data_IF_029825890264
#
_entry.id   IF_029825890264
#
_cell.length_a   1.000
_cell.length_b   1.000
_cell.length_c   1.000
_cell.angle_alpha   90.00
_cell.angle_beta   90.00
_cell.angle_gamma   90.00
#
_symmetry.space_group_name_H-M   'P 1'
#
loop_
_entity.id
_entity.type
_entity.pdbx_description
1 polymer ?
#
# COMPACT_ATOMS: atom_id res chain seq x y z
N UNK A 1 -32.10 -71.09 -40.76
CA UNK A 1 -33.23 -70.93 -39.82
C UNK A 1 -32.21 -69.53 -39.45
N UNK A 2 -32.42 -68.49 -39.41
CA UNK A 2 -33.10 -67.46 -37.97
C UNK A 2 -32.59 -67.68 -36.35
N UNK A 3 -31.65 -66.91 -36.47
CA UNK A 3 -32.21 -65.93 -35.42
C UNK A 3 -31.10 -64.75 -35.51
N UNK A 4 -31.44 -63.65 -35.43
CA UNK A 4 -30.56 -62.09 -35.35
C UNK A 4 -30.59 -61.70 -34.17
N UNK A 5 -29.23 -62.10 -33.23
CA UNK A 5 -29.46 -61.27 -32.25
C UNK A 5 -28.29 -59.86 -32.25
N UNK A 6 -29.09 -58.69 -32.32
CA UNK A 6 -28.44 -56.98 -32.52
C UNK A 6 -27.03 -57.07 -31.35
N UNK A 7 -25.99 -56.83 -31.36
CA UNK A 7 -24.77 -56.45 -30.46
C UNK A 7 -24.65 -54.91 -31.21
N UNK A 8 -25.79 -53.54 -30.29
CA UNK A 8 -25.11 -52.89 -30.01
C UNK A 8 -23.64 -52.23 -29.97
N UNK A 9 -23.13 -51.88 -31.15
CA UNK A 9 -21.75 -51.61 -30.75
C UNK A 9 -21.48 -50.07 -29.79
N UNK A 10 -22.46 -49.79 -28.73
CA UNK A 10 -21.81 -48.43 -28.13
C UNK A 10 -20.33 -48.58 -27.80
N UNK A 11 -19.46 -48.09 -28.87
CA UNK A 11 -18.29 -47.54 -28.52
C UNK A 11 -18.55 -46.30 -28.12
N UNK A 12 -18.16 -45.90 -26.92
CA UNK A 12 -17.82 -44.93 -25.52
C UNK A 12 -16.17 -44.33 -26.23
N UNK A 13 -16.54 -43.87 -26.93
CA UNK A 13 -15.06 -42.71 -26.87
C UNK A 13 -14.75 -42.51 -25.68
N UNK A 14 -13.83 -42.95 -25.35
CA UNK A 14 -12.89 -42.20 -24.25
C UNK A 14 -12.27 -41.57 -25.10
N UNK A 15 -12.59 -40.00 -25.22
CA UNK A 15 -11.76 -39.26 -25.54
C UNK A 15 -11.36 -38.98 -24.35
N UNK A 16 -9.89 -39.65 -23.21
CA UNK A 16 -9.06 -38.96 -22.98
C UNK A 16 -8.51 -37.38 -23.30
N UNK A 17 -9.54 -36.67 -23.38
CA UNK A 17 -8.95 -35.46 -23.18
C UNK A 17 -7.80 -35.10 -22.16
N UNK A 18 -7.09 -36.02 -22.62
CA UNK A 18 -5.57 -35.08 -21.78
C UNK A 18 -6.02 -33.48 -21.59
N UNK A 19 -6.52 -33.15 -20.56
CA UNK A 19 -6.53 -31.43 -20.06
C UNK A 19 -5.00 -31.20 -19.81
N UNK A 20 -4.34 -30.76 -20.31
CA UNK A 20 -3.32 -29.78 -20.57
C UNK A 20 -3.87 -28.97 -19.86
N UNK A 21 -3.87 -28.87 -18.66
CA UNK A 21 -3.90 -27.73 -17.82
C UNK A 21 -2.99 -26.76 -17.78
N UNK A 22 -3.04 -25.84 -18.94
CA UNK A 22 -1.96 -24.78 -19.15
C UNK A 22 -1.70 -24.04 -17.43
N UNK A 23 -1.07 -24.84 -16.53
CA UNK A 23 -0.68 -23.89 -15.36
C UNK A 23 -0.53 -22.24 -15.73
N UNK A 24 -1.43 -21.57 -15.99
CA UNK A 24 -1.46 -19.92 -16.41
C UNK A 24 -1.28 -19.26 -14.70
N UNK A 25 -0.02 -18.65 -14.66
CA UNK A 25 0.06 -17.55 -14.04
C UNK A 25 0.41 -18.06 -11.84
N UNK A 26 1.32 -18.75 -12.13
CA UNK A 26 1.73 -19.06 -10.67
C UNK A 26 1.43 -17.51 -9.98
N UNK A 27 0.57 -17.55 -9.02
CA UNK A 27 0.53 -16.46 -7.78
C UNK A 27 1.16 -16.82 -6.78
N UNK A 28 2.10 -15.90 -6.34
CA UNK A 28 3.09 -15.84 -5.64
C UNK A 28 2.64 -16.06 -3.91
N UNK A 29 2.27 -17.11 -3.82
CA UNK A 29 1.88 -17.62 -2.24
C UNK A 29 3.10 -17.63 -1.19
N UNK A 30 4.35 -17.45 -1.92
CA UNK A 30 6.04 -17.81 -0.98
C UNK A 30 6.60 -17.01 -1.25
N UNK A 31 7.01 -15.97 -0.66
CA UNK A 31 7.99 -14.68 -0.38
C UNK A 31 7.46 -13.47 -0.74
N UNK A 32 7.17 -13.33 0.87
CA UNK A 32 7.41 -11.71 1.55
C UNK A 32 6.49 -10.73 0.31
N UNK A 33 5.23 -10.70 -0.21
CA UNK A 33 4.63 -9.93 -0.21
C UNK A 33 3.65 -9.48 0.64
N UNK A 34 2.76 -11.01 1.36
CA UNK A 34 1.62 -10.56 1.98
C UNK A 34 1.16 -10.05 3.29
N UNK A 35 2.33 -9.42 3.71
CA UNK A 35 1.89 -8.94 5.14
C UNK A 35 2.28 -7.24 5.01
N UNK A 36 1.17 -6.18 5.01
CA UNK A 36 0.96 -5.13 5.00
C UNK A 36 1.88 -4.49 6.26
N UNK A 37 2.80 -4.95 6.02
CA UNK A 37 3.92 -4.46 7.54
C UNK A 37 4.65 -2.99 7.01
N UNK A 38 4.04 -2.01 7.06
CA UNK A 38 5.00 -1.36 7.42
C UNK A 38 6.17 -1.52 7.77
N UNK A 39 7.46 -1.93 7.09
CA UNK A 39 8.74 -2.60 7.32
C UNK A 39 9.68 -0.91 7.55
N UNK A 40 10.36 -0.42 8.39
CA UNK A 40 11.39 0.60 8.83
C UNK A 40 12.21 1.26 7.40
N UNK A 41 12.46 2.20 6.84
CA UNK A 41 13.35 2.61 5.66
C UNK A 41 14.72 1.89 6.47
N UNK A 42 15.23 1.37 4.89
CA UNK A 42 16.63 0.27 4.68
C UNK A 42 17.53 2.05 5.54
N UNK A 43 17.81 3.03 5.13
CA UNK A 43 18.35 3.75 5.37
C UNK A 43 17.82 5.50 6.32
N UNK A 44 18.15 5.16 7.15
CA UNK A 44 17.89 6.56 8.11
C UNK A 44 19.02 7.05 9.22
N UNK A 45 19.18 8.13 9.16
CA UNK A 45 20.23 8.62 9.84
C UNK A 45 19.93 9.71 10.16
N UNK A 46 20.76 10.12 11.50
CA UNK A 46 20.32 11.49 12.51
C UNK A 46 21.09 12.70 11.53
N UNK A 47 21.82 12.40 10.18
CA UNK A 47 22.31 13.20 9.56
C UNK A 47 21.18 13.01 8.33
N UNK A 48 20.40 14.59 7.94
CA UNK A 48 19.93 14.64 7.04
C UNK A 48 20.35 14.39 5.61
N UNK A 49 21.08 14.66 5.44
CA UNK A 49 21.91 15.60 4.27
C UNK A 49 22.75 14.08 3.90
N UNK A 50 22.91 12.94 4.37
CA UNK A 50 23.93 11.87 4.16
C UNK A 50 23.29 11.18 3.47
N UNK A 51 24.21 11.13 2.12
CA UNK A 51 23.76 10.27 0.91
C UNK A 51 24.29 8.64 1.33
N UNK A 52 22.98 8.03 0.33
CA UNK A 52 23.18 6.40 0.33
C UNK A 52 24.27 6.29 -0.88
N UNK A 53 25.64 5.77 -0.15
CA UNK A 53 26.57 4.89 -1.18
C UNK A 53 26.10 3.79 -2.38
N UNK A 54 25.56 4.04 -3.15
CA UNK A 54 25.11 2.92 -4.68
C UNK A 54 26.10 2.26 -5.41
N UNK A 55 25.60 1.07 -6.18
CA UNK A 55 26.35 0.91 -7.12
C UNK A 55 25.49 0.26 -7.96
N UNK A 56 26.03 -0.68 -9.12
CA UNK A 56 25.05 -1.44 -9.95
C UNK A 56 25.86 -2.14 -10.92
N UNK A 57 25.41 -3.31 -10.68
CA UNK A 57 26.24 -4.58 -11.77
C UNK A 57 25.49 -4.97 -12.78
N UNK A 58 25.65 -5.22 -13.82
CA UNK A 58 25.12 -5.85 -15.09
C UNK A 58 25.50 -6.91 -15.19
N UNK A 59 25.05 -7.99 -15.22
CA UNK A 59 25.45 -9.49 -15.57
C UNK A 59 25.31 -9.38 -17.20
N UNK A 60 26.10 -10.14 -17.75
CA UNK A 60 26.25 -10.11 -19.19
C UNK A 60 25.27 -10.66 -19.64
N UNK A 61 24.58 -10.40 -20.89
CA UNK A 61 23.37 -11.22 -21.38
C UNK A 61 22.24 -10.56 -20.46
N UNK A 62 22.19 -9.31 -19.80
CA UNK A 62 20.62 -8.62 -19.46
C UNK A 62 20.19 -8.16 -20.42
N UNK A 63 20.63 -7.51 -21.57
CA UNK A 63 19.73 -6.84 -22.79
C UNK A 63 19.77 -5.60 -22.39
N UNK A 64 20.14 -4.90 -21.43
CA UNK A 64 20.35 -3.79 -21.40
C UNK A 64 21.88 -2.84 -20.72
N UNK A 65 22.59 -2.34 -21.12
CA UNK A 65 23.87 -1.39 -20.62
C UNK A 65 23.69 -0.50 -19.87
N UNK A 66 24.71 -0.07 -19.15
CA UNK A 66 24.58 0.63 -18.37
C UNK A 66 24.00 2.47 -18.65
N UNK A 67 24.27 2.42 -20.07
CA UNK A 67 23.61 3.46 -20.74
C UNK A 67 22.21 4.07 -20.50
N UNK A 68 21.66 2.91 -20.59
CA UNK A 68 19.81 2.78 -20.44
C UNK A 68 19.26 2.44 -18.70
N UNK A 69 20.18 1.71 -18.09
CA UNK A 69 20.38 1.30 -16.53
C UNK A 69 20.16 2.72 -15.89
N UNK A 70 21.61 3.31 -15.53
CA UNK A 70 22.01 4.02 -14.59
C UNK A 70 20.84 5.24 -15.01
N UNK A 71 20.04 5.88 -15.75
CA UNK A 71 19.26 6.97 -15.64
C UNK A 71 18.11 6.62 -14.89
N UNK A 72 17.53 5.09 -15.17
CA UNK A 72 16.57 4.38 -14.36
C UNK A 72 17.04 4.51 -13.20
N UNK A 73 17.79 3.87 -12.29
CA UNK A 73 17.60 4.13 -11.26
C UNK A 73 17.64 5.51 -10.70
N UNK A 74 18.53 6.36 -11.09
CA UNK A 74 18.29 7.87 -11.14
C UNK A 74 16.94 8.46 -10.78
N UNK A 75 15.99 8.37 -11.79
CA UNK A 75 14.96 8.86 -12.14
C UNK A 75 13.84 8.07 -10.90
N UNK A 76 14.33 6.69 -10.54
CA UNK A 76 13.15 5.88 -9.68
C UNK A 76 13.58 6.38 -8.23
N UNK A 77 14.61 6.84 -8.02
CA UNK A 77 15.07 7.03 -6.92
C UNK A 77 14.76 8.82 -6.72
N UNK A 78 14.96 9.33 -7.96
CA UNK A 78 14.51 10.89 -7.60
C UNK A 78 12.65 10.89 -7.27
N UNK A 79 12.22 10.07 -8.31
CA UNK A 79 10.87 10.27 -7.76
C UNK A 79 10.41 9.81 -6.69
N UNK A 80 10.96 8.98 -5.76
CA UNK A 80 10.62 8.28 -4.23
C UNK A 80 11.37 9.74 -3.26
N UNK A 81 12.41 10.31 -3.65
CA UNK A 81 12.72 11.78 -3.16
C UNK A 81 12.21 12.82 -3.02
N UNK A 82 11.53 12.76 -3.95
CA UNK A 82 10.34 13.82 -4.61
C UNK A 82 9.01 13.45 -3.86
N UNK A 83 8.91 12.08 -3.54
CA UNK A 83 7.45 11.63 -3.00
C UNK A 83 7.40 11.88 -1.66
N UNK A 84 8.84 11.69 -0.78
CA UNK A 84 8.88 11.44 0.68
C UNK A 84 9.08 13.08 0.76
N UNK A 85 9.63 14.20 0.45
CA UNK A 85 9.96 15.77 0.20
C UNK A 85 8.27 16.40 0.20
N UNK A 86 7.38 16.13 -0.87
CA UNK A 86 5.71 16.36 -1.40
C UNK A 86 4.96 15.85 -0.06
N UNK A 87 5.29 14.78 0.29
CA UNK A 87 4.31 13.96 1.19
C UNK A 87 4.91 14.46 2.74
N UNK A 88 5.86 15.31 2.97
CA UNK A 88 6.82 15.44 3.98
C UNK A 88 6.62 14.08 5.05
N UNK A 89 6.81 13.21 4.55
CA UNK A 89 7.40 12.08 5.31
C UNK A 89 8.93 11.53 6.11
N UNK A 90 9.44 13.05 6.27
CA UNK A 90 10.79 13.30 6.35
C UNK A 90 11.25 12.87 8.02
N UNK A 91 10.59 12.73 8.82
CA UNK A 91 10.57 12.62 10.73
C UNK A 91 10.01 11.39 10.40
N UNK A 92 10.46 10.39 10.60
CA UNK A 92 10.23 9.22 11.72
C UNK A 92 10.23 9.29 12.91
N UNK A 93 9.79 9.60 14.25
CA UNK A 93 9.63 9.63 15.38
C UNK A 93 10.77 9.76 16.23
N UNK A 94 12.49 9.81 15.81
CA UNK A 94 13.35 9.42 16.83
C UNK A 94 14.38 10.11 16.27
N UNK A 95 14.37 11.41 15.75
CA UNK A 95 15.82 12.31 14.97
C UNK A 95 16.28 11.54 14.25
N UNK A 96 15.94 10.45 12.87
CA UNK A 96 16.58 9.95 11.74
C UNK A 96 15.84 10.21 11.09
N UNK A 97 16.27 11.00 9.95
CA UNK A 97 15.48 10.97 8.66
C UNK A 97 15.56 9.86 7.71
N UNK A 98 14.82 9.84 6.85
CA UNK A 98 15.03 8.91 6.12
C UNK A 98 16.02 9.43 4.70
N UNK A 99 16.98 8.82 4.34
CA UNK A 99 18.21 9.28 3.12
C UNK A 99 17.40 9.43 1.54
N UNK A 100 16.91 10.51 1.70
CA UNK A 100 16.75 10.66 0.22
C UNK A 100 17.68 11.50 -0.67
N UNK A 101 19.29 10.94 -0.48
CA UNK A 101 20.10 11.52 -1.24
C UNK A 101 20.56 10.31 -2.00
N UNK A 102 21.67 9.94 -2.72
CA UNK A 102 22.04 8.62 -3.36
C UNK A 102 23.35 9.38 -4.28
N UNK A 103 24.48 8.58 -3.72
CA UNK A 103 25.28 8.90 -4.77
C UNK A 103 25.62 7.43 -4.99
N UNK A 104 25.67 7.51 -6.45
CA UNK A 104 25.12 6.16 -7.43
C UNK A 104 26.78 5.93 -8.45
N UNK A 105 27.70 5.11 -8.17
CA UNK A 105 28.60 4.37 -8.77
C UNK A 105 29.17 3.84 -9.59
N UNK A 106 29.40 3.54 -11.05
CA UNK A 106 29.76 2.52 -11.68
C UNK A 106 30.58 1.26 -11.13
N UNK A 107 30.02 0.66 -11.06
CA UNK A 107 30.47 -0.73 -10.46
C UNK A 107 30.47 -1.02 -8.92
N UNK A 108 30.65 -2.04 -8.39
CA UNK A 108 30.45 -2.13 -6.92
C UNK A 108 32.09 -2.59 -6.60
N UNK A 109 32.47 -2.10 -5.34
CA UNK A 109 33.76 -2.00 -5.06
C UNK A 109 33.53 -2.79 -3.18
N UNK A 110 32.41 -2.26 -2.93
CA UNK A 110 32.09 -3.39 -1.68
C UNK A 110 31.49 -2.41 -0.60
N UNK A 111 32.23 -1.62 -1.01
CA UNK A 111 31.94 0.25 0.12
C UNK A 111 30.63 0.64 0.38
N UNK A 112 29.75 0.62 -0.91
CA UNK A 112 28.47 0.58 -0.87
C UNK A 112 27.22 0.28 0.25
N UNK A 113 26.62 1.13 0.54
CA UNK A 113 25.34 0.71 1.06
C UNK A 113 24.45 0.03 0.45
N UNK A 114 23.64 0.06 -1.10
CA UNK A 114 22.86 -0.29 -1.71
C UNK A 114 23.44 -0.56 -3.10
N UNK A 115 23.68 -2.03 -3.52
CA UNK A 115 23.88 -2.63 -4.64
C UNK A 115 22.38 -2.73 -5.69
N UNK A 116 22.16 -2.46 -6.52
CA UNK A 116 21.55 -2.86 -7.76
C UNK A 116 22.25 -4.16 -8.06
N UNK A 117 21.50 -5.03 -9.08
CA UNK A 117 21.84 -6.41 -9.28
C UNK A 117 20.90 -6.62 -10.29
N UNK A 118 21.77 -6.40 -11.34
CA UNK A 118 20.40 -6.89 -12.46
C UNK A 118 21.52 -8.18 -13.36
N UNK A 119 20.49 -9.36 -13.28
CA UNK A 119 20.37 -10.64 -13.77
C UNK A 119 21.97 -11.48 -12.93
N UNK A 120 22.34 -10.65 -12.12
CA UNK A 120 23.73 -11.25 -11.08
C UNK A 120 23.38 -12.48 -10.63
N UNK A 121 23.94 -13.64 -10.57
CA UNK A 121 23.52 -14.88 -10.20
C UNK A 121 24.74 -15.11 -9.38
N UNK A 122 24.73 -15.44 -7.85
CA UNK A 122 25.40 -15.46 -6.82
C UNK A 122 24.78 -16.22 -5.62
N UNK A 123 25.83 -16.79 -4.98
CA UNK A 123 24.74 -17.79 -3.43
C UNK A 123 24.56 -16.70 -2.69
N UNK A 124 24.62 -15.50 -2.58
CA UNK A 124 23.98 -14.60 -1.48
C UNK A 124 22.36 -14.38 -2.32
N UNK A 125 22.44 -14.33 -3.66
CA UNK A 125 20.77 -14.39 -4.30
C UNK A 125 20.24 -15.66 -4.46
N UNK A 126 20.69 -16.95 -4.90
CA UNK A 126 20.90 -18.15 -4.18
C UNK A 126 19.45 -18.31 -3.08
N UNK A 127 20.10 -18.29 -2.11
CA UNK A 127 19.82 -17.73 -0.47
C UNK A 127 18.58 -17.45 -0.52
N UNK A 128 18.03 -15.62 -0.90
CA UNK A 128 17.48 -14.96 -0.92
C UNK A 128 16.16 -15.18 -1.76
N UNK A 129 16.52 -15.37 -3.07
CA UNK A 129 15.77 -15.59 -3.95
C UNK A 129 14.88 -16.91 -3.62
N UNK A 130 15.28 -17.77 -2.97
CA UNK A 130 14.84 -19.16 -2.92
C UNK A 130 13.69 -19.13 -1.97
N UNK A 131 13.11 -18.23 -1.55
CA UNK A 131 12.41 -17.45 -0.46
C UNK A 131 11.06 -17.07 -1.45
N UNK A 132 11.21 -16.97 -2.86
CA UNK A 132 10.30 -16.48 -3.21
C UNK A 132 9.65 -17.29 -4.87
N UNK A 133 8.70 -17.68 -5.11
CA UNK A 133 8.30 -18.70 -6.45
C UNK A 133 8.73 -17.31 -7.54
N UNK A 134 10.12 -17.61 -8.24
CA UNK A 134 10.02 -16.96 -9.10
C UNK A 134 9.91 -15.57 -9.75
N UNK A 135 10.98 -14.86 -8.51
CA UNK A 135 10.40 -13.63 -8.36
C UNK A 135 10.90 -12.64 -9.98
N UNK A 136 10.24 -11.72 -10.08
CA UNK A 136 10.96 -10.41 -11.22
C UNK A 136 12.12 -10.05 -10.24
N UNK A 137 11.80 -9.40 -9.02
CA UNK A 137 13.21 -8.73 -8.48
C UNK A 137 12.53 -8.55 -7.31
N UNK A 138 13.33 -8.70 -6.33
CA UNK A 138 13.47 -8.00 -5.01
C UNK A 138 14.30 -7.40 -4.17
N UNK A 139 13.72 -6.74 -3.42
CA UNK A 139 14.84 -5.65 -2.09
C UNK A 139 14.99 -6.46 -1.08
N UNK A 140 16.32 -6.71 -0.54
CA UNK A 140 16.80 -7.24 0.75
C UNK A 140 17.83 -6.53 1.36
N UNK A 141 17.22 -6.11 2.83
CA UNK A 141 18.55 -5.95 3.79
C UNK A 141 19.44 -6.52 4.11
N UNK A 142 20.61 -6.45 4.09
CA UNK A 142 22.09 -7.24 4.56
C UNK A 142 22.29 -6.62 5.72
N UNK A 143 23.10 -7.76 6.40
CA UNK A 143 23.37 -7.81 7.31
C UNK A 143 22.58 -7.50 8.91
N UNK A 144 23.45 -7.30 10.60
CA UNK A 144 22.64 -7.28 11.34
C UNK A 144 21.94 -5.65 11.80
N UNK A 145 22.31 -4.90 11.11
CA UNK A 145 22.29 -2.70 11.33
C UNK A 145 20.65 -2.62 11.15
N UNK A 146 19.81 -3.10 11.65
CA UNK A 146 18.98 -2.42 12.25
C UNK A 146 19.56 -1.03 13.22
N UNK A 147 20.59 -1.49 13.40
CA UNK A 147 21.21 -0.22 14.29
C UNK A 147 21.25 1.14 13.61
N UNK A 148 20.64 1.84 14.21
CA UNK A 148 20.54 3.20 13.74
C UNK A 148 21.49 4.27 13.69
N UNK A 149 22.75 3.67 14.51
CA UNK A 149 23.70 4.63 14.98
C UNK A 149 25.07 4.30 13.55
N UNK A 150 24.99 5.55 12.73
CA UNK A 150 26.29 5.92 11.91
C UNK A 150 27.19 5.10 11.69
N UNK A 151 27.79 4.53 12.50
CA UNK A 151 28.97 3.74 13.17
C UNK A 151 28.69 2.47 12.16
N UNK A 152 27.41 1.75 12.31
CA UNK A 152 27.17 0.36 10.99
C UNK A 152 26.47 0.84 10.43
N UNK A 153 26.42 1.48 9.21
CA UNK A 153 25.55 1.54 8.33
C UNK A 153 24.84 0.72 7.29
N UNK A 154 23.69 0.44 7.72
CA UNK A 154 23.10 -0.79 6.90
C UNK A 154 23.53 -1.04 5.40
N UNK A 155 23.15 -2.15 5.14
CA UNK A 155 23.50 -2.80 3.75
C UNK A 155 21.90 -3.13 3.21
N UNK A 156 22.52 -3.44 2.00
CA UNK A 156 21.21 -4.00 1.46
C UNK A 156 21.31 -3.64 -0.44
N UNK A 157 20.49 -5.09 -1.00
CA UNK A 157 20.51 -4.58 -2.74
C UNK A 157 19.54 -4.77 -2.88
N UNK A 158 18.81 -4.49 -4.26
CA UNK A 158 17.86 -4.60 -4.93
C UNK A 158 18.18 -5.56 -5.97
N UNK A 159 17.97 -6.76 -6.20
CA UNK A 159 18.31 -7.64 -7.30
C UNK A 159 17.23 -7.73 -8.19
N UNK A 160 17.30 -7.59 -9.63
CA UNK A 160 16.32 -7.70 -10.73
C UNK A 160 16.79 -9.52 -11.57
N UNK A 161 15.25 -10.06 -11.98
CA UNK A 161 16.08 -10.97 -12.75
C UNK A 161 16.35 -11.55 -13.69
N UNK A 162 17.41 -12.18 -14.10
CA UNK A 162 18.17 -12.65 -15.53
C UNK A 162 17.07 -12.35 -16.61
N UNK A 163 17.14 -12.20 -17.96
CA UNK A 163 16.25 -12.54 -18.93
C UNK A 163 15.77 -14.25 -18.89
N UNK A 164 14.63 -14.03 -19.27
CA UNK A 164 13.75 -15.46 -19.59
C UNK A 164 14.21 -16.29 -18.46
N UNK A 165 14.34 -15.71 -16.70
CA UNK A 165 14.31 -16.82 -15.68
C UNK A 165 13.19 -17.20 -15.25
N UNK A 166 12.23 -16.30 -15.42
CA UNK A 166 10.58 -16.93 -14.53
C UNK A 166 9.85 -17.95 -15.34
N UNK A 167 9.71 -17.22 -16.66
CA UNK A 167 9.02 -18.38 -17.72
C UNK A 167 9.88 -18.28 -18.95
N UNK A 168 11.06 -19.70 -18.63
CA UNK A 168 11.77 -19.92 -20.05
C UNK A 168 11.16 -20.22 -21.22
N UNK A 169 10.07 -20.33 -21.50
CA UNK A 169 9.54 -21.21 -22.66
C UNK A 169 8.74 -19.53 -23.26
N UNK A 170 8.07 -18.70 -22.05
CA UNK A 170 7.36 -17.50 -23.10
C UNK A 170 8.93 -16.66 -23.33
N UNK A 171 9.91 -16.85 -22.47
CA UNK A 171 11.01 -15.89 -22.32
C UNK A 171 11.13 -14.59 -21.57
N UNK A 172 10.40 -14.88 -20.17
CA UNK A 172 10.18 -13.62 -19.49
C UNK A 172 10.88 -13.85 -18.52
N UNK A 173 11.24 -12.61 -18.00
CA UNK A 173 11.45 -11.04 -18.21
C UNK A 173 12.09 -11.00 -19.70
N UNK A 174 11.57 -10.58 -20.80
CA UNK A 174 12.33 -10.01 -21.59
C UNK A 174 13.14 -8.89 -21.06
N UNK A 175 14.27 -8.14 -21.15
CA UNK A 175 14.47 -7.20 -20.78
C UNK A 175 15.21 -6.69 -21.99
N UNK A 176 15.08 -5.50 -22.61
CA UNK A 176 15.50 -5.00 -23.79
C UNK A 176 14.88 -4.02 -23.76
N UNK A 177 15.08 -3.14 -25.13
CA UNK A 177 14.40 -1.51 -25.57
C UNK A 177 13.27 -1.47 -25.23
N UNK A 178 12.23 -2.60 -25.79
CA UNK A 178 10.71 -2.66 -25.81
C UNK A 178 9.95 -2.51 -24.12
N UNK A 179 11.17 -3.21 -22.99
CA UNK A 179 9.73 -3.47 -22.01
C UNK A 179 10.65 -2.79 -21.00
N UNK A 180 11.60 -1.24 -21.35
CA UNK A 180 11.98 -0.27 -20.34
C UNK A 180 11.37 0.26 -19.40
N UNK A 181 10.07 0.55 -19.81
CA UNK A 181 9.31 1.24 -19.19
C UNK A 181 9.14 0.30 -17.93
N UNK A 182 8.89 -1.26 -18.62
CA UNK A 182 8.49 -2.23 -17.55
C UNK A 182 9.26 -2.16 -16.36
N UNK A 183 10.73 -2.33 -16.93
CA UNK A 183 11.74 -2.08 -15.70
C UNK A 183 12.15 -1.66 -15.25
N UNK A 184 11.78 -0.15 -15.59
CA UNK A 184 11.99 1.16 -14.64
C UNK A 184 11.10 1.38 -13.96
N UNK A 185 9.38 0.64 -13.98
CA UNK A 185 8.45 0.36 -12.98
C UNK A 185 8.93 -0.06 -12.14
N UNK A 186 9.39 -1.63 -12.46
CA UNK A 186 10.17 -2.70 -11.58
C UNK A 186 11.02 -2.32 -10.25
N UNK A 187 11.98 -1.13 -10.86
CA UNK A 187 13.38 -0.36 -10.04
C UNK A 187 12.53 0.85 -9.27
N UNK A 188 11.33 1.35 -9.57
CA UNK A 188 10.46 1.72 -8.92
C UNK A 188 9.79 1.29 -7.60
N UNK A 189 8.93 0.30 -7.97
CA UNK A 189 8.62 -0.97 -6.58
C UNK A 189 10.06 -1.06 -5.92
N UNK A 190 10.71 -1.81 -6.24
CA UNK A 190 11.82 -2.52 -5.03
C UNK A 190 12.28 -1.55 -4.68
N UNK A 191 12.57 0.02 -5.24
CA UNK A 191 13.13 0.92 -3.93
C UNK A 191 12.34 2.06 -2.83
N UNK A 192 10.63 1.51 -3.46
CA UNK A 192 9.98 1.34 -2.80
C UNK A 192 9.66 0.70 -1.49
N UNK A 193 10.09 -0.41 -1.61
CA UNK A 193 10.79 -1.50 0.04
C UNK A 193 11.83 -0.82 0.76
N UNK A 194 12.71 -0.25 -0.51
CA UNK A 194 13.99 0.30 0.27
C UNK A 194 13.41 1.70 1.25
N UNK A 195 12.48 1.95 0.77
CA UNK A 195 11.92 3.64 1.78
C UNK A 195 10.83 2.95 2.73
N UNK A 196 10.52 1.47 2.85
CA UNK A 196 10.31 1.05 4.34
C UNK A 196 8.62 0.93 3.65
N UNK A 197 8.46 1.17 1.99
CA UNK A 197 6.82 0.93 1.67
C UNK A 197 6.86 -0.64 1.46
N UNK A 198 5.46 -1.37 2.33
CA UNK A 198 4.14 -2.27 2.04
C UNK A 198 4.00 -2.59 0.41
N UNK A 199 3.32 -3.86 0.39
CA UNK A 199 2.61 -3.50 -1.06
C UNK A 199 1.45 -2.43 -1.07
N UNK A 200 0.74 -2.16 -2.36
CA UNK A 200 -0.71 -1.51 -2.07
C UNK A 200 -0.65 -1.14 -3.11
N UNK A 201 -1.38 -2.47 -3.43
CA UNK A 201 -2.98 -2.15 -5.09
C UNK A 201 -3.53 -0.65 -5.11
N UNK A 202 -3.51 -0.46 -6.15
CA UNK A 202 -3.60 0.91 -7.22
C UNK A 202 -2.20 1.55 -7.37
N UNK A 203 -1.17 1.48 -6.65
CA UNK A 203 0.29 2.00 -6.84
C UNK A 203 1.05 0.98 -7.34
N UNK A 204 2.29 2.03 -7.80
CA UNK A 204 3.72 1.09 -8.43
C UNK A 204 3.84 0.36 -7.30
N UNK A 205 3.02 0.27 -6.03
CA UNK A 205 3.93 -1.10 -4.74
C UNK A 205 2.92 -2.27 -5.14
N UNK A 206 1.82 -2.83 -6.04
CA UNK A 206 1.05 -3.67 -6.37
C UNK A 206 1.86 -4.75 -6.32
N UNK A 207 1.48 -5.54 -5.46
CA UNK A 207 2.32 -7.28 -5.72
C UNK A 207 1.91 -7.69 -7.09
N UNK A 208 1.45 -7.44 -7.58
CA UNK A 208 0.85 -7.78 -9.12
C UNK A 208 1.56 -7.07 -10.02
N UNK A 209 2.33 -6.45 -9.91
CA UNK A 209 3.66 -5.59 -10.35
C UNK A 209 4.65 -7.06 -11.45
N UNK A 210 4.67 -7.84 -10.85
CA UNK A 210 5.23 -9.05 -11.87
C UNK A 210 4.13 -9.42 -13.11
N UNK A 211 3.21 -9.54 -13.19
CA UNK A 211 1.58 -9.58 -14.04
C UNK A 211 1.62 -8.72 -15.10
N UNK A 212 1.82 -7.29 -14.42
CA UNK A 212 1.91 -6.53 -15.54
C UNK A 212 3.27 -6.43 -16.11
N UNK A 213 4.07 -6.86 -15.99
CA UNK A 213 5.14 -7.18 -16.73
C UNK A 213 5.32 -8.54 -17.59
N UNK A 214 4.86 -9.54 -17.32
CA UNK A 214 4.40 -10.70 -18.27
C UNK A 214 3.31 -10.07 -19.19
N UNK A 215 2.45 -9.31 -19.04
CA UNK A 215 1.26 -9.18 -20.07
C UNK A 215 2.21 -8.05 -21.07
N UNK A 216 2.98 -7.25 -20.46
CA UNK A 216 3.90 -5.55 -21.50
C UNK A 216 4.51 -6.43 -22.23
N UNK A 217 5.13 -7.68 -22.31
CA UNK A 217 5.91 -8.80 -23.17
C UNK A 217 4.81 -9.26 -24.03
N UNK A 218 3.57 -8.83 -24.04
CA UNK A 218 2.99 -9.24 -25.38
C UNK A 218 2.39 -7.81 -25.96
N UNK A 219 2.73 -8.08 -27.28
CA UNK A 219 2.89 -6.50 -27.98
C UNK A 219 1.56 -5.66 -27.72
N UNK A 220 0.25 -5.97 -27.34
CA UNK A 220 -0.96 -4.98 -27.54
C UNK A 220 -1.52 -4.50 -25.86
N UNK A 221 -0.67 -4.65 -24.94
CA UNK A 221 -1.28 -4.36 -24.02
C UNK A 221 0.24 -2.93 -22.96
N UNK A 222 0.93 -2.86 -23.44
CA UNK A 222 1.40 -1.67 -22.90
C UNK A 222 1.46 -0.63 -22.55
N UNK A 223 0.25 0.10 -23.58
CA UNK A 223 -0.55 1.40 -23.13
C UNK A 223 -0.81 1.45 -21.77
N UNK A 224 -1.61 0.08 -21.09
CA UNK A 224 -2.92 0.04 -20.27
C UNK A 224 -2.03 -0.11 -19.10
N UNK A 225 -0.84 -0.49 -18.98
CA UNK A 225 -0.45 -0.71 -17.58
C UNK A 225 0.79 0.22 -17.82
N UNK A 226 1.34 0.84 -18.24
CA UNK A 226 2.25 1.86 -18.18
C UNK A 226 1.76 2.93 -17.16
N UNK A 227 0.34 3.57 -16.99
CA UNK A 227 0.32 4.49 -16.20
C UNK A 227 0.59 4.02 -14.49
N UNK A 228 0.11 2.67 -14.25
CA UNK A 228 0.34 1.69 -13.24
C UNK A 228 1.90 1.99 -12.35
N UNK A 229 2.87 1.54 -13.60
CA UNK A 229 4.12 1.56 -12.73
C UNK A 229 5.02 2.85 -13.10
N UNK A 230 4.87 3.80 -13.88
CA UNK A 230 5.29 4.77 -13.91
C UNK A 230 5.40 5.65 -13.07
N UNK A 231 4.52 6.13 -12.01
CA UNK A 231 4.26 7.04 -10.75
C UNK A 231 4.03 6.05 -9.96
N UNK A 232 4.71 6.94 -8.27
CA UNK A 232 4.29 5.52 -7.03
C UNK A 232 2.82 5.68 -6.66
N UNK A 233 2.08 6.96 -7.51
CA UNK A 233 0.55 7.29 -7.01
C UNK A 233 0.23 7.08 -8.32
N UNK A 234 -0.99 5.71 -8.41
CA UNK A 234 -1.08 5.71 -9.83
C UNK A 234 -3.01 5.87 -10.05
N UNK A 235 -4.01 4.48 -9.57
CA UNK A 235 -5.38 4.53 -9.00
C UNK A 235 -5.23 5.27 -7.70
N UNK A 236 -4.68 4.97 -6.90
CA UNK A 236 -4.62 5.97 -5.40
C UNK A 236 -3.19 6.28 -5.15
N UNK A 237 -3.57 7.26 -3.89
CA UNK A 237 -2.24 7.60 -3.11
C UNK A 237 -1.72 6.55 -2.58
N UNK A 238 -0.75 6.37 -2.66
CA UNK A 238 0.75 5.59 -1.85
C UNK A 238 0.24 5.99 0.04
N UNK A 239 0.56 7.08 0.07
CA UNK A 239 0.73 8.25 1.64
C UNK A 239 0.11 9.22 1.22
N UNK A 240 -0.78 9.24 2.09
CA UNK A 240 -1.92 10.35 2.30
C UNK A 240 -0.98 11.47 2.52
N UNK A 241 -0.97 12.85 1.90
CA UNK A 241 -0.54 13.81 2.40
C UNK A 241 -0.25 14.10 3.95
N UNK A 242 1.08 14.08 4.48
CA UNK A 242 0.53 13.89 5.85
C UNK A 242 0.74 15.56 6.88
N UNK A 243 0.10 16.81 5.69
CA UNK A 243 0.20 17.67 6.33
C UNK A 243 -0.64 18.50 4.97
N UNK A 244 -1.52 18.33 4.46
CA UNK A 244 -2.91 18.85 3.66
C UNK A 244 -3.86 18.77 4.39
N UNK A 245 -4.54 20.04 4.49
CA UNK A 245 -5.65 20.45 5.01
C UNK A 245 -6.55 19.61 3.74
N UNK A 246 -7.54 18.60 4.56
CA UNK A 246 -8.53 17.84 3.68
C UNK A 246 -10.09 18.34 4.49
N UNK A 247 -11.25 18.50 3.36
CA UNK A 247 -12.50 18.86 4.41
C UNK A 247 -13.60 17.39 3.74
N UNK A 248 -13.87 17.17 4.56
CA UNK A 248 -15.14 15.78 4.10
C UNK A 248 -16.68 16.40 4.42
N UNK A 249 -17.67 16.31 3.76
CA UNK A 249 -18.47 16.76 4.02
C UNK A 249 -19.23 15.17 4.34
N UNK A 250 -19.90 14.65 5.27
CA UNK A 250 -20.72 13.51 5.54
C UNK A 250 -21.83 13.09 4.63
N UNK A 251 -21.42 11.92 4.31
CA UNK A 251 -22.81 10.85 3.40
C UNK A 251 -24.17 11.20 3.58
N UNK A 252 -25.11 11.81 2.55
CA UNK A 252 -26.31 11.98 2.84
C UNK A 252 -27.48 10.70 3.50
N UNK A 253 -26.52 9.56 3.43
CA UNK A 253 -27.57 8.30 3.50
C UNK A 253 -26.79 7.17 4.20
N UNK A 254 -25.73 7.79 5.38
CA UNK A 254 -24.99 7.08 6.34
C UNK A 254 -26.06 7.08 7.46
N UNK A 255 -27.30 6.31 7.28
CA UNK A 255 -28.45 5.96 8.50
C UNK A 255 -28.08 4.43 8.33
N UNK A 256 -27.14 3.98 9.42
CA UNK A 256 -26.78 2.52 9.65
C UNK A 256 -27.91 1.86 10.29
N UNK A 257 -28.61 1.19 9.24
CA UNK A 257 -29.92 0.25 9.71
C UNK A 257 -30.40 0.28 11.04
N UNK A 258 -31.43 0.94 10.62
CA UNK A 258 -32.68 1.59 12.11
C UNK A 258 -32.99 -0.23 12.81
N UNK A 259 -32.29 0.03 14.06
CA UNK A 259 -32.62 -1.08 14.93
C UNK A 259 -33.52 -1.06 15.94
N UNK A 260 -34.26 -2.12 15.67
CA UNK A 260 -35.78 -2.03 16.15
C UNK A 260 -35.60 -1.26 17.48
N UNK A 261 -36.29 -0.22 17.80
CA UNK A 261 -36.72 -0.10 18.88
C UNK A 261 -35.95 1.75 19.05
N UNK A 262 -35.31 1.51 17.95
CA UNK A 262 -34.10 3.13 18.02
C UNK A 262 -35.29 4.22 17.15
N UNK A 263 -35.58 5.25 18.11
CA UNK A 263 -36.73 6.21 17.26
C UNK A 263 -35.71 7.64 16.98
N UNK A 264 -34.00 8.10 16.65
CA UNK A 264 -33.19 9.01 16.41
C UNK A 264 -32.50 8.01 15.66
N UNK A 265 -32.19 8.92 14.43
CA UNK A 265 -31.13 8.69 13.87
C UNK A 265 -30.10 8.75 14.44
N UNK A 266 -28.66 8.41 13.83
CA UNK A 266 -26.95 8.09 14.34
C UNK A 266 -26.91 9.78 14.31
N UNK A 267 -26.92 10.44 13.76
CA UNK A 267 -26.58 12.07 13.16
C UNK A 267 -27.96 12.98 14.30
N UNK A 268 -28.63 12.78 14.70
CA UNK A 268 -29.64 13.47 15.95
C UNK A 268 -29.00 12.69 16.73
N UNK A 269 -28.91 11.89 17.12
CA UNK A 269 -27.85 10.70 18.69
C UNK A 269 -26.90 11.99 18.60
N UNK A 270 -25.60 11.71 17.69
CA UNK A 270 -24.31 12.87 17.48
C UNK A 270 -24.73 14.03 17.86
N UNK A 271 -25.64 14.56 17.19
CA UNK A 271 -25.82 16.10 17.74
C UNK A 271 -26.47 16.72 18.95
N UNK A 272 -27.03 15.77 19.35
CA UNK A 272 -27.70 15.45 20.40
C UNK A 272 -26.49 15.74 21.60
N UNK A 273 -25.55 14.45 21.34
CA UNK A 273 -24.42 13.76 22.57
C UNK A 273 -23.51 15.58 22.52
N UNK A 274 -23.22 16.20 20.80
CA UNK A 274 -21.91 17.15 21.18
C UNK A 274 -22.46 18.65 21.38
N UNK A 275 -23.85 18.82 21.31
CA UNK A 275 -24.49 20.07 21.38
C UNK A 275 -25.70 20.31 22.57
N UNK A 276 -26.01 19.21 23.29
CA UNK A 276 -26.73 18.78 24.58
C UNK A 276 -27.96 19.79 24.16
N UNK A 277 -28.56 19.79 22.86
CA UNK A 277 -29.51 20.18 21.96
C UNK A 277 -30.38 18.57 21.43
N UNK A 278 -31.54 18.97 20.84
CA UNK A 278 -32.35 18.14 19.92
C UNK A 278 -32.18 18.91 18.20
N UNK A 279 -31.88 18.26 17.54
CA UNK A 279 -31.55 18.48 16.38
C UNK A 279 -32.64 19.29 15.68
N UNK A 280 -32.41 19.99 14.69
CA UNK A 280 -33.75 20.26 13.32
C UNK A 280 -33.79 19.14 12.47
N UNK A 281 -34.44 19.35 11.87
CA UNK A 281 -35.01 18.76 10.20
C UNK A 281 -34.05 18.14 9.18
N UNK A 282 -33.02 19.60 9.15
CA UNK A 282 -31.77 19.33 8.05
C UNK A 282 -30.45 19.11 8.74
N UNK A 283 -29.98 18.29 9.00
CA UNK A 283 -28.34 18.12 9.75
C UNK A 283 -27.40 18.03 9.04
N UNK A 284 -26.52 19.13 9.04
CA UNK A 284 -25.48 18.95 7.97
C UNK A 284 -24.26 18.26 8.96
N UNK A 285 -23.28 17.70 8.70
CA UNK A 285 -21.71 17.51 9.04
C UNK A 285 -20.82 17.49 8.36
N UNK A 286 -19.91 18.17 8.89
CA UNK A 286 -18.49 18.46 7.77
C UNK A 286 -17.38 17.88 9.06
N UNK A 287 -16.23 17.44 8.73
CA UNK A 287 -15.09 17.27 8.94
C UNK A 287 -14.05 17.75 8.29
N UNK A 288 -13.59 18.71 8.85
CA UNK A 288 -12.18 19.31 8.34
C UNK A 288 -10.59 18.96 9.28
N UNK A 289 -9.72 18.16 8.61
CA UNK A 289 -8.72 17.47 8.51
C UNK A 289 -7.59 18.46 8.49
N UNK A 290 -7.36 19.36 9.92
CA UNK A 290 -5.76 20.43 9.70
C UNK A 290 -4.64 19.79 9.96
N UNK A 291 -3.83 19.50 8.87
CA UNK A 291 -2.48 19.05 8.92
C UNK A 291 -2.54 17.55 8.57
N UNK A 292 -1.68 16.97 9.25
CA UNK A 292 -1.44 15.45 9.50
C UNK A 292 -2.50 14.28 9.75
N UNK A 293 -3.12 13.48 9.28
CA UNK A 293 -4.06 12.44 10.12
C UNK A 293 -3.45 12.13 11.67
N UNK A 294 -2.47 13.05 12.04
CA UNK A 294 -2.07 12.37 13.70
C UNK A 294 -2.51 13.70 14.15
N UNK A 295 -2.18 14.89 13.24
CA UNK A 295 -3.18 16.38 13.93
C UNK A 295 -4.52 16.13 14.01
N UNK A 296 -4.93 17.94 15.03
CA UNK A 296 -6.13 17.51 15.31
C UNK A 296 -7.09 18.22 14.19
N UNK A 297 -7.83 17.82 13.77
CA UNK A 297 -9.72 18.29 12.96
C UNK A 297 -11.00 18.91 13.73
N UNK A 298 -10.98 19.23 12.66
CA UNK A 298 -12.60 20.38 13.52
C UNK A 298 -13.80 19.70 12.95
N UNK A 299 -14.43 19.06 13.82
CA UNK A 299 -15.49 18.88 13.46
C UNK A 299 -17.19 19.47 13.46
N UNK A 300 -18.01 19.56 12.45
CA UNK A 300 -18.48 20.81 12.09
C UNK A 300 -20.39 20.84 12.12
N UNK A 301 -20.34 20.67 13.05
CA UNK A 301 -22.41 19.82 13.06
C UNK A 301 -23.38 21.74 12.90
N UNK A 302 -24.32 21.37 12.15
CA UNK A 302 -25.21 22.13 11.65
C UNK A 302 -26.68 21.68 11.36
N UNK A 303 -27.55 22.30 11.99
CA UNK A 303 -29.00 22.47 11.48
C UNK A 303 -29.62 23.81 11.15
N UNK A 304 -30.43 23.66 10.60
CA UNK A 304 -31.28 25.32 10.12
C UNK A 304 -30.94 26.55 10.84
N UNK A 305 -31.11 26.36 12.19
CA UNK A 305 -31.25 27.45 13.22
C UNK A 305 -29.48 27.52 14.02
N UNK A 306 -28.51 26.75 13.86
CA UNK A 306 -27.53 26.86 14.56
C UNK A 306 -26.27 26.14 13.77
N UNK A 307 -24.95 26.40 13.75
CA UNK A 307 -23.83 25.87 13.60
C UNK A 307 -22.76 25.60 14.99
N UNK A 308 -22.85 24.67 14.83
CA UNK A 308 -21.40 24.49 15.49
C UNK A 308 -19.94 23.71 15.46
N UNK A 309 -18.49 24.20 16.32
CA UNK A 309 -17.45 23.56 15.88
C UNK A 309 -16.67 22.78 16.78
N UNK A 310 -16.46 21.72 16.82
CA UNK A 310 -15.59 20.80 17.76
C UNK A 310 -14.16 20.55 17.20
N UNK A 311 -13.10 21.10 18.14
CA UNK A 311 -11.97 20.21 17.95
C UNK A 311 -11.86 19.06 17.94
N UNK A 312 -11.44 18.03 17.46
CA UNK A 312 -11.14 16.65 16.78
C UNK A 312 -9.60 16.54 17.47
N UNK A 313 -9.40 16.32 18.88
CA UNK A 313 -7.93 16.58 19.29
C UNK A 313 -7.63 14.91 19.29
N UNK A 314 -6.71 14.67 17.94
CA UNK A 314 -6.46 13.22 17.57
C UNK A 314 -5.38 12.91 18.74
N UNK A 315 -5.06 12.20 20.33
CA UNK A 315 -4.01 11.49 20.64
C UNK A 315 -3.60 10.42 20.75
N UNK A 316 -1.93 10.32 19.49
CA UNK A 316 -1.79 9.01 19.74
C UNK A 316 -1.20 8.55 21.00
N UNK A 317 -1.99 7.08 21.76
CA UNK A 317 -1.70 6.60 22.77
C UNK A 317 -1.27 5.24 22.30
N UNK A 318 0.02 5.22 21.71
CA UNK A 318 0.58 3.69 21.85
C UNK A 318 0.21 2.07 21.77
N UNK A 319 -1.03 2.53 20.66
CA UNK A 319 -1.34 1.53 19.90
C UNK A 319 -1.03 0.96 18.86
N UNK A 320 -0.44 -0.15 18.45
CA UNK A 320 0.34 -0.90 17.34
C UNK A 320 -0.76 -0.07 16.38
N UNK A 321 0.00 -0.19 15.19
CA UNK A 321 -0.86 0.50 14.25
C UNK A 321 -1.57 -0.58 13.62
N UNK A 322 -2.81 -1.33 13.63
CA UNK A 322 -3.36 -2.13 13.38
C UNK A 322 -4.29 -1.87 12.35
N UNK A 323 -3.52 -1.85 11.35
CA UNK A 323 -3.90 -1.54 9.32
C UNK A 323 -4.79 -2.85 9.24
N UNK A 324 -5.79 -3.13 10.20
CA UNK A 324 -6.90 -4.20 10.19
C UNK A 324 -7.83 -4.00 11.37
N UNK A 325 -8.06 -3.05 12.07
CA UNK A 325 -8.91 -3.08 13.03
C UNK A 325 -10.52 -2.86 12.48
N UNK A 326 -11.08 -4.06 12.75
CA UNK A 326 -12.87 -4.19 12.45
C UNK A 326 -13.43 -3.02 12.55
N UNK A 327 -13.93 -2.27 11.65
CA UNK A 327 -14.85 -1.57 11.75
C UNK A 327 -15.40 -1.40 12.19
N UNK A 328 -16.79 -2.77 12.10
CA UNK A 328 -17.66 -3.66 13.25
C UNK A 328 -17.75 -5.19 12.90
N UNK A 329 -18.11 -5.42 14.05
CA UNK A 329 -18.11 -6.88 14.14
C UNK A 329 -20.03 -6.93 13.98
N UNK A 330 -20.29 -7.50 12.91
CA UNK A 330 -21.81 -7.71 12.51
C UNK A 330 -22.32 -9.03 13.50
N UNK A 331 -23.45 -8.51 13.51
CA UNK A 331 -24.52 -9.68 14.27
C UNK A 331 -24.56 -11.02 13.18
N UNK A 332 -23.31 -12.22 13.65
CA UNK A 332 -23.51 -13.21 12.48
C UNK A 332 -21.90 -13.36 12.29
N UNK A 333 -21.34 -13.11 13.03
CA UNK A 333 -19.58 -13.18 12.63
C UNK A 333 -19.09 -12.81 11.22
N UNK A 334 -19.76 -11.74 10.62
CA UNK A 334 -18.52 -10.85 9.71
C UNK A 334 -18.12 -10.12 10.17
N UNK A 335 -16.79 -9.63 9.81
CA UNK A 335 -15.79 -8.45 10.47
C UNK A 335 -15.54 -7.97 9.00
N UNK A 336 -16.28 -6.62 9.25
CA UNK A 336 -15.62 -5.75 7.64
C UNK A 336 -14.29 -4.82 8.16
N UNK A 337 -13.51 -5.20 7.53
CA UNK A 337 -11.87 -4.48 7.76
C UNK A 337 -12.13 -2.73 6.69
N UNK A 338 -11.50 -1.74 7.96
CA UNK A 338 -11.32 -0.67 7.15
C UNK A 338 -9.75 -0.80 6.38
N UNK A 339 -9.87 -0.73 4.93
CA UNK A 339 -8.07 -0.53 4.58
C UNK A 339 -7.57 0.75 4.45
N UNK A 340 -7.31 1.22 5.84
CA UNK A 340 -7.33 2.49 6.57
C UNK A 340 -6.37 2.80 7.82
N UNK A 341 -6.16 3.98 8.08
CA UNK A 341 -5.30 4.10 9.36
C UNK A 341 -6.00 4.44 10.31
N UNK A 342 -6.06 3.94 11.85
CA UNK A 342 -6.87 4.52 12.37
C UNK A 342 -6.12 4.86 13.37
N UNK A 343 -6.97 6.31 14.41
CA UNK A 343 -6.29 7.12 15.15
C UNK A 343 -7.47 7.29 16.77
N UNK A 344 -7.03 7.05 17.75
CA UNK A 344 -7.83 7.19 18.99
C UNK A 344 -7.71 9.18 18.98
N UNK A 345 -8.67 9.62 19.51
CA UNK A 345 -8.88 11.05 20.03
C UNK A 345 -9.60 11.49 20.68
N UNK A 346 -9.79 12.58 20.75
CA UNK A 346 -10.94 13.18 21.67
C UNK A 346 -12.25 14.37 21.19
N UNK A 347 -13.10 14.32 21.48
CA UNK A 347 -13.97 15.90 21.50
C UNK A 347 -14.53 16.18 22.45
N UNK A 348 -14.24 17.09 22.81
CA UNK A 348 -14.72 18.35 24.08
C UNK A 348 -16.48 18.42 23.33
N UNK A 349 -17.65 18.30 24.17
CA UNK A 349 -18.72 18.63 23.86
C UNK A 349 -19.19 20.14 24.36
N UNK A 350 -20.17 20.80 24.38
CA UNK A 350 -20.95 21.81 24.62
C UNK A 350 -20.73 21.99 25.88
N UNK A 351 -21.43 20.51 26.47
CA UNK A 351 -21.76 20.28 28.04
C UNK A 351 -20.20 19.68 28.72
N UNK A 352 -19.60 20.39 28.56
CA UNK A 352 -17.82 20.25 28.81
C UNK A 352 -17.28 18.64 29.06
N UNK A 353 -18.62 17.81 28.45
CA UNK A 353 -17.98 16.51 28.47
C UNK A 353 -16.96 16.06 27.14
N UNK A 354 -15.47 15.19 27.69
CA UNK A 354 -15.10 14.54 26.91
C UNK A 354 -15.04 13.19 26.24
N UNK A 355 -15.19 13.42 25.23
CA UNK A 355 -15.95 11.90 24.23
C UNK A 355 -14.84 11.56 23.41
N UNK A 356 -14.69 10.23 24.05
CA UNK A 356 -13.33 9.57 22.88
C UNK A 356 -13.80 9.21 22.35
N UNK A 357 -13.08 9.31 20.61
CA UNK A 357 -13.56 8.88 18.97
C UNK A 357 -11.99 8.00 18.77
N UNK A 358 -12.49 7.51 17.72
CA UNK A 358 -11.32 6.94 16.62
C UNK A 358 -11.88 7.50 15.40
N UNK A 359 -11.11 8.18 14.82
CA UNK A 359 -10.89 8.61 13.24
C UNK A 359 -10.13 7.83 12.64
N UNK A 360 -10.83 7.17 12.01
CA UNK A 360 -10.57 6.35 10.57
C UNK A 360 -10.55 7.18 9.43
N UNK A 361 -9.54 6.78 8.70
CA UNK A 361 -8.91 6.88 7.21
C UNK A 361 -8.55 6.32 6.50
N UNK A 362 -9.84 6.08 4.91
CA UNK A 362 -9.04 5.03 4.18
C UNK A 362 -7.66 5.61 3.27
N UNK A 363 -7.14 4.90 2.86
CA UNK A 363 -5.27 4.78 1.70
C UNK A 363 -5.72 5.63 1.14
N UNK A 364 -6.49 6.06 0.28
CA UNK A 364 -6.03 7.22 -0.79
C UNK A 364 -6.83 8.42 0.00
N UNK A 365 -7.17 8.71 1.71
CA UNK A 365 -7.52 9.93 2.35
C UNK A 365 -8.90 10.57 1.93
N UNK A 366 -9.41 10.10 1.16
CA UNK A 366 -10.51 10.46 0.34
C UNK A 366 -11.73 10.47 1.49
N UNK A 367 -11.69 9.68 2.35
CA UNK A 367 -13.31 8.58 3.22
C UNK A 367 -12.36 9.13 4.70
N UNK A 368 -13.16 10.00 5.53
CA UNK A 368 -12.74 9.71 6.92
C UNK A 368 -14.16 9.34 7.73
N UNK A 369 -14.08 9.02 8.69
CA UNK A 369 -15.08 8.21 9.42
C UNK A 369 -14.14 8.93 10.78
N UNK A 370 -15.58 9.47 11.90
CA UNK A 370 -15.67 9.61 13.72
C UNK A 370 -16.00 8.59 13.95
N UNK A 371 -15.64 7.65 15.05
CA UNK A 371 -16.85 6.76 15.67
C UNK A 371 -15.95 7.16 17.38
N UNK A 372 -17.58 6.86 17.99
CA UNK A 372 -17.59 7.27 19.65
C UNK A 372 -17.67 5.86 19.90
N UNK A 373 -17.03 5.52 21.06
CA UNK A 373 -17.41 4.26 21.86
C UNK A 373 -19.11 4.26 22.25
N UNK A 374 -19.77 3.50 21.93
CA UNK A 374 -20.81 2.66 22.54
C UNK A 374 -21.63 2.02 23.91
N UNK A 375 -22.30 2.25 24.42
CA UNK A 375 -22.64 1.17 25.46
C UNK A 375 -23.06 -0.59 24.63
N UNK A 376 -21.83 -1.15 24.99
CA UNK A 376 -21.77 -2.83 24.78
C UNK A 376 -20.89 -3.12 23.76
N UNK A 377 -19.59 -2.15 23.73
CA UNK A 377 -18.74 -2.47 22.56
C UNK A 377 -19.29 -2.36 21.42
N UNK A 378 -20.28 -1.45 21.05
CA UNK A 378 -20.49 -0.88 19.48
C UNK A 378 -19.51 -0.05 19.29
N UNK A 379 -19.28 0.62 18.18
CA UNK A 379 -18.49 1.68 17.96
C UNK A 379 -20.13 2.24 17.28
N UNK A 380 -19.87 3.95 17.27
CA UNK A 380 -21.23 4.60 17.15
C UNK A 380 -20.48 5.08 15.96
N UNK A 381 -20.91 5.93 14.50
CA UNK A 381 -20.64 6.79 13.89
C UNK A 381 -20.86 8.54 14.35
N UNK A 382 -20.49 9.14 14.36
CA UNK A 382 -20.77 10.21 14.51
C UNK A 382 -20.32 11.04 12.89
N UNK A 383 -19.42 10.83 12.10
CA UNK A 383 -19.00 10.81 10.83
C UNK A 383 -18.84 9.94 10.04
N UNK A 384 -18.89 10.11 8.85
CA UNK A 384 -18.74 9.32 7.35
C UNK A 384 -18.71 10.20 6.20
N UNK A 385 -17.65 10.27 5.80
CA UNK A 385 -17.94 10.81 4.54
C UNK A 385 -18.57 10.55 3.56
N UNK A 386 -18.81 11.31 2.29
CA UNK A 386 -19.58 10.76 1.27
C UNK A 386 -18.33 10.77 0.49
N UNK A 387 -18.77 9.55 -0.78
CA UNK A 387 -17.82 9.20 -1.63
C UNK A 387 -17.11 10.11 -2.77
#
# INVERSE_FOLDING_TARGET
MKKNLNAALILFGLLNSVSTFAASGGESHAGGADDYRIVPAFFRSERHEKPIEACYVIAEGFGLDAAAIEPMIRDSFSQWANYIKVKKLTIVRYSNWIQTRMNLHANCTGNENLRFLFGVQSEEIAHYSSQFSKPFGFAQLTGAGWDWDDKQPAKGFIWIAPPNSVDAVAKIPKWDQSTRPALQGLILHELGHVFGNGHVDGTVMTEKIGQYLENDTSNAQTAKYVSLYSKIDAQIELVPCMDCYASYSAAETFDPIQLPGRASSDWEWAFKMLTGKDAGANILIRYERMGSPQGSGRLTVMDESSSFSFPVDISWENGELKQSTPLFSGQGGMDFYSCGISYTGQIKSLSGATLPVIVNYNMDGKKAEILVPGTGFYLRPIFVSAD
#
